data_IF_388405254415
#
_entry.id   IF_388405254415
#
_cell.length_a   1.000
_cell.length_b   1.000
_cell.length_c   1.000
_cell.angle_alpha   90.00
_cell.angle_beta   90.00
_cell.angle_gamma   90.00
#
_symmetry.space_group_name_H-M   'P 1'
#
loop_
_entity.id
_entity.type
_entity.pdbx_description
1 polymer ?
#
# COMPACT_ATOMS: atom_id res chain seq x y z
N UNK A 1 -47.99 33.51 -2.75
CA UNK A 1 -47.07 33.21 -1.85
C UNK A 1 -47.24 31.45 -2.17
N UNK A 2 -46.82 30.69 -3.04
CA UNK A 2 -46.91 29.30 -3.13
C UNK A 2 -46.02 28.27 -1.96
N UNK A 3 -46.44 27.69 -1.11
CA UNK A 3 -45.99 26.73 -0.19
C UNK A 3 -45.47 25.78 -1.13
N UNK A 4 -44.45 26.11 -1.72
CA UNK A 4 -43.57 24.57 -2.57
C UNK A 4 -43.66 23.49 -1.05
N UNK A 5 -44.46 22.53 -0.86
CA UNK A 5 -44.51 21.18 0.06
C UNK A 5 -43.35 20.76 -0.52
N UNK A 6 -42.10 20.65 0.42
CA UNK A 6 -40.61 19.77 0.57
C UNK A 6 -41.11 18.50 0.43
N UNK A 7 -41.54 18.23 -0.17
CA UNK A 7 -41.48 16.06 -0.06
C UNK A 7 -40.20 15.75 0.10
N UNK A 8 -40.00 15.62 1.80
CA UNK A 8 -38.96 14.90 1.78
C UNK A 8 -39.15 12.98 1.30
N UNK A 9 -38.99 12.74 0.61
CA UNK A 9 -39.12 11.37 0.15
C UNK A 9 -38.20 10.53 0.48
N UNK A 10 -38.20 9.96 1.84
CA UNK A 10 -37.47 9.31 2.35
C UNK A 10 -37.31 7.96 1.96
N UNK A 11 -36.37 7.66 1.31
CA UNK A 11 -36.36 6.65 0.40
C UNK A 11 -35.11 5.37 1.22
N UNK A 12 -35.95 4.75 1.46
CA UNK A 12 -35.48 3.18 2.32
C UNK A 12 -34.06 3.24 2.21
N UNK A 13 -32.78 3.03 2.92
CA UNK A 13 -31.69 2.43 2.42
C UNK A 13 -31.70 1.20 1.66
N UNK A 14 -32.37 0.33 1.86
CA UNK A 14 -32.02 -0.71 1.09
C UNK A 14 -32.74 -0.43 -0.18
N UNK A 15 -33.08 0.26 -0.30
CA UNK A 15 -34.15 0.79 -2.22
C UNK A 15 -33.40 1.62 -2.80
N UNK A 16 -31.84 2.15 -2.23
CA UNK A 16 -30.83 2.85 -2.49
C UNK A 16 -29.99 2.10 -2.60
N UNK A 17 -29.58 0.81 -1.81
CA UNK A 17 -28.76 -0.25 -2.05
C UNK A 17 -28.83 -1.06 -3.34
N UNK A 18 -30.17 -1.55 -3.42
CA UNK A 18 -30.64 -1.92 -4.57
C UNK A 18 -30.67 -1.44 -5.74
N UNK A 19 -30.83 0.07 -5.89
CA UNK A 19 -30.59 0.65 -7.10
C UNK A 19 -29.19 0.75 -7.64
N UNK A 20 -28.41 1.14 -6.59
CA UNK A 20 -26.96 1.17 -6.72
C UNK A 20 -26.31 0.12 -7.13
N UNK A 21 -26.73 -1.36 -6.49
CA UNK A 21 -26.36 -2.34 -6.86
C UNK A 21 -26.85 -3.41 -8.25
N UNK A 22 -27.22 -2.50 -8.82
CA UNK A 22 -28.03 -2.85 -10.23
C UNK A 22 -27.13 -1.74 -11.15
N UNK A 23 -26.22 -0.94 -10.78
CA UNK A 23 -25.34 0.00 -11.68
C UNK A 23 -23.96 -0.39 -12.11
N UNK A 24 -23.72 -0.41 -13.56
CA UNK A 24 -22.17 -0.80 -13.60
C UNK A 24 -21.07 0.02 -12.94
N UNK A 25 -20.00 -0.56 -12.36
CA UNK A 25 -18.87 0.30 -10.98
C UNK A 25 -18.67 1.30 -11.93
N UNK A 26 -18.57 2.28 -13.06
CA UNK A 26 -18.39 2.74 -14.06
C UNK A 26 -19.02 4.17 -13.58
N UNK A 27 -20.40 3.62 -13.83
CA UNK A 27 -21.49 4.68 -12.97
C UNK A 27 -21.52 4.98 -11.81
N UNK A 28 -21.47 3.88 -10.78
CA UNK A 28 -21.23 4.05 -9.42
C UNK A 28 -19.95 4.84 -8.75
N UNK A 29 -19.38 5.02 -10.02
CA UNK A 29 -18.26 6.36 -9.34
C UNK A 29 -18.13 7.70 -9.07
N UNK A 30 -19.64 7.66 -10.10
CA UNK A 30 -19.88 9.11 -10.59
C UNK A 30 -21.08 9.76 -9.35
N UNK A 31 -21.41 8.58 -8.82
CA UNK A 31 -22.52 8.53 -7.37
C UNK A 31 -22.10 8.65 -6.18
N UNK A 32 -20.71 8.80 -5.85
CA UNK A 32 -20.01 9.40 -4.55
C UNK A 32 -20.39 10.48 -4.52
N UNK A 33 -20.29 11.62 -5.30
CA UNK A 33 -20.43 12.91 -4.78
C UNK A 33 -22.36 13.29 -4.57
N UNK A 34 -23.38 12.56 -4.37
CA UNK A 34 -24.71 12.89 -4.45
C UNK A 34 -24.92 12.99 -2.91
N UNK A 35 -24.64 12.36 -1.87
CA UNK A 35 -24.32 12.21 -0.25
C UNK A 35 -23.78 11.33 0.56
N UNK A 36 -23.50 11.46 1.65
CA UNK A 36 -22.28 10.70 2.13
C UNK A 36 -23.08 9.04 3.01
N UNK A 37 -24.15 9.15 2.36
CA UNK A 37 -24.76 8.13 2.55
C UNK A 37 -24.87 7.31 1.59
N UNK A 38 -25.24 8.01 0.38
CA UNK A 38 -24.65 6.82 -0.91
C UNK A 38 -23.41 6.87 -1.14
N UNK A 39 -22.28 7.49 -0.99
CA UNK A 39 -20.84 7.09 -0.77
C UNK A 39 -20.41 6.39 0.07
N UNK A 40 -21.00 5.88 1.37
CA UNK A 40 -20.65 4.94 2.24
C UNK A 40 -21.66 3.50 1.45
N UNK A 41 -22.88 3.48 0.41
CA UNK A 41 -23.29 2.34 0.26
C UNK A 41 -23.08 2.44 -1.40
N UNK A 42 -22.29 2.79 -1.62
CA UNK A 42 -21.46 2.79 -2.91
C UNK A 42 -20.25 1.52 -2.51
N UNK A 43 -19.22 2.74 -1.83
CA UNK A 43 -18.28 1.70 -0.74
C UNK A 43 -18.68 0.31 -0.51
N UNK A 44 -19.72 0.20 0.12
CA UNK A 44 -20.07 -1.60 0.49
C UNK A 44 -20.25 -2.23 -0.87
N UNK A 45 -20.76 -1.42 -1.58
CA UNK A 45 -21.62 -2.30 -3.24
C UNK A 45 -20.14 -3.02 -3.65
N UNK A 46 -19.05 -1.48 -3.83
CA UNK A 46 -17.53 -1.90 -4.10
C UNK A 46 -17.58 -2.86 -3.69
N UNK A 47 -17.30 -3.02 -2.48
CA UNK A 47 -16.56 -4.59 -1.61
C UNK A 47 -17.65 -5.71 -1.89
N UNK A 48 -18.93 -5.35 -2.43
CA UNK A 48 -19.86 -6.72 -2.40
C UNK A 48 -19.65 -7.26 -4.08
N UNK A 49 -19.62 -6.39 -4.51
CA UNK A 49 -19.24 -6.58 -6.32
C UNK A 49 -17.68 -7.22 -6.80
N UNK A 50 -16.75 -6.15 -5.82
CA UNK A 50 -15.16 -6.49 -6.47
C UNK A 50 -14.77 -7.68 -6.12
N UNK A 51 -15.72 -8.71 -5.74
CA UNK A 51 -15.57 -10.22 -5.43
C UNK A 51 -14.82 -9.89 -3.69
N UNK A 52 -13.70 -9.49 -3.09
CA UNK A 52 -13.90 -9.02 -2.22
C UNK A 52 -14.44 -9.64 -0.68
N UNK A 53 -13.86 -10.74 -0.34
CA UNK A 53 -14.98 -11.76 0.37
C UNK A 53 -14.80 -11.40 1.63
N UNK A 54 -16.02 -11.38 2.31
CA UNK A 54 -15.62 -11.51 3.92
C UNK A 54 -15.75 -12.91 4.37
N UNK A 55 -14.73 -13.41 5.10
CA UNK A 55 -13.89 -12.18 5.84
C UNK A 55 -12.24 -12.40 5.27
N UNK A 56 -12.23 -10.85 5.04
CA UNK A 56 -10.60 -10.25 4.49
C UNK A 56 -9.90 -10.80 5.65
N UNK A 57 -8.87 -11.48 5.84
CA UNK A 57 -7.66 -11.10 6.36
C UNK A 57 -6.85 -10.22 5.74
N UNK A 58 -6.08 -9.54 6.57
CA UNK A 58 -5.17 -8.56 6.46
C UNK A 58 -4.08 -9.05 7.25
N UNK A 59 -2.87 -9.77 6.02
CA UNK A 59 -2.10 -10.48 6.41
C UNK A 59 -1.00 -9.65 6.43
N UNK A 60 0.25 -9.67 7.03
CA UNK A 60 1.55 -8.98 6.79
C UNK A 60 2.60 -9.73 6.18
N UNK A 61 3.86 -9.62 5.62
CA UNK A 61 5.06 -9.85 5.68
C UNK A 61 5.97 -8.82 5.78
N UNK A 62 6.79 -9.27 7.30
CA UNK A 62 7.58 -8.81 7.54
C UNK A 62 9.00 -9.58 6.64
N UNK A 63 9.64 -8.46 6.02
CA UNK A 63 10.98 -8.71 5.53
C UNK A 63 11.88 -8.07 6.08
N UNK A 64 12.61 -9.16 6.84
CA UNK A 64 13.85 -9.13 7.75
C UNK A 64 15.14 -8.84 6.95
N UNK A 65 15.84 -8.11 7.00
CA UNK A 65 17.32 -7.21 6.47
C UNK A 65 18.25 -8.46 4.98
N UNK A 66 17.63 -9.29 5.54
CA UNK A 66 18.89 -10.41 4.61
C UNK A 66 18.69 -12.28 4.51
N UNK A 67 17.15 -12.46 5.76
CA UNK A 67 17.21 -13.58 6.26
C UNK A 67 16.00 -13.90 5.97
N UNK A 68 14.97 -13.91 6.78
CA UNK A 68 13.91 -14.48 6.64
C UNK A 68 12.85 -13.74 6.65
N UNK A 69 11.63 -13.99 5.34
CA UNK A 69 10.67 -12.77 5.29
C UNK A 69 9.43 -13.86 6.54
N UNK A 70 8.78 -13.23 7.76
CA UNK A 70 7.82 -13.79 8.63
C UNK A 70 6.49 -13.31 7.92
N UNK A 71 5.20 -13.97 8.49
CA UNK A 71 3.76 -13.38 7.88
C UNK A 71 3.42 -13.59 9.23
N UNK A 72 2.27 -12.58 9.73
CA UNK A 72 1.42 -12.95 10.36
C UNK A 72 0.01 -12.08 9.68
N UNK A 73 -1.36 -12.48 10.98
CA UNK A 73 -3.00 -11.88 10.09
C UNK A 73 -2.91 -10.81 11.56
N UNK A 74 -4.23 -10.24 11.46
CA UNK A 74 -4.84 -8.96 12.20
C UNK A 74 -5.48 -9.27 13.22
N UNK A 75 -6.30 -11.03 12.52
CA UNK A 75 -7.06 -11.45 13.73
C UNK A 75 -6.54 -12.69 14.28
N UNK A 76 -6.51 -12.34 15.82
CA UNK A 76 -6.40 -13.44 17.17
C UNK A 76 -7.22 -14.89 16.70
N UNK A 77 -8.50 -14.79 15.62
CA UNK A 77 -9.48 -16.06 15.24
C UNK A 77 -8.49 -16.58 14.11
N UNK A 78 -7.87 -16.06 13.62
CA UNK A 78 -6.87 -16.65 12.11
C UNK A 78 -6.38 -17.95 12.06
N UNK A 79 -5.73 -18.56 13.57
CA UNK A 79 -4.73 -19.95 12.80
C UNK A 79 -5.56 -21.13 13.43
N UNK A 80 -7.02 -20.93 13.33
CA UNK A 80 -7.78 -22.38 13.86
C UNK A 80 -8.72 -22.96 12.29
N UNK A 81 -9.08 -21.57 11.67
CA UNK A 81 -10.01 -21.74 10.28
C UNK A 81 -8.43 -21.76 9.07
N UNK A 82 -7.80 -21.83 9.04
CA UNK A 82 -6.28 -21.47 8.14
C UNK A 82 -5.54 -22.20 8.82
N UNK A 83 -5.42 -23.82 8.51
CA UNK A 83 -5.00 -24.83 9.68
C UNK A 83 -3.25 -24.79 9.37
N UNK A 84 -2.78 -25.50 9.99
CA UNK A 84 -1.03 -25.81 10.29
C UNK A 84 -0.37 -25.86 8.58
N UNK A 85 -1.31 -25.73 7.38
CA UNK A 85 -0.93 -25.02 6.17
C UNK A 85 -0.32 -23.91 5.53
N UNK A 86 -0.41 -22.44 6.55
CA UNK A 86 0.01 -21.68 5.92
C UNK A 86 1.81 -21.90 6.14
N UNK A 87 1.86 -21.77 7.58
CA UNK A 87 3.49 -21.98 8.24
C UNK A 87 3.74 -22.74 7.24
N UNK A 88 3.34 -23.63 6.80
CA UNK A 88 4.24 -24.48 5.54
C UNK A 88 4.08 -24.04 3.79
N UNK A 89 3.40 -23.16 3.70
CA UNK A 89 2.82 -22.25 2.33
C UNK A 89 3.70 -21.31 2.12
N UNK A 90 4.25 -20.84 3.16
CA UNK A 90 5.29 -19.59 3.37
C UNK A 90 6.63 -20.44 3.88
N UNK A 91 6.53 -21.31 4.18
CA UNK A 91 8.02 -22.14 4.12
C UNK A 91 8.84 -22.44 3.37
N UNK A 92 7.69 -22.42 1.69
CA UNK A 92 8.58 -22.05 0.38
C UNK A 92 9.15 -20.79 0.32
N UNK A 93 9.10 -19.55 1.39
CA UNK A 93 9.85 -18.70 1.48
C UNK A 93 11.09 -18.90 1.82
N UNK A 94 11.72 -19.73 1.62
CA UNK A 94 13.07 -20.17 1.93
C UNK A 94 14.20 -19.14 2.03
N UNK A 95 15.14 -19.49 2.56
CA UNK A 95 16.35 -18.65 2.77
C UNK A 95 16.52 -17.94 1.68
N UNK A 96 16.58 -16.59 1.40
CA UNK A 96 17.16 -15.87 0.09
C UNK A 96 16.26 -14.93 -0.77
N UNK A 97 14.65 -15.40 0.10
CA UNK A 97 13.34 -14.64 -0.79
C UNK A 97 13.45 -13.21 -0.50
N UNK A 98 13.16 -12.37 -1.22
CA UNK A 98 12.58 -10.93 -0.84
C UNK A 98 11.66 -10.95 -1.33
N UNK A 99 10.67 -10.23 -0.86
CA UNK A 99 9.18 -9.66 -0.65
C UNK A 99 9.55 -8.33 -1.37
N UNK A 100 8.79 -8.02 -2.68
CA UNK A 100 8.85 -6.66 -3.25
C UNK A 100 7.84 -5.65 -2.61
N UNK A 101 6.44 -6.21 -3.43
CA UNK A 101 5.33 -5.81 -3.50
C UNK A 101 3.91 -6.74 -3.39
N UNK A 102 2.70 -6.37 -3.08
CA UNK A 102 1.66 -7.26 -2.71
C UNK A 102 1.14 -6.61 -3.62
N UNK A 103 -0.13 -7.18 -4.33
CA UNK A 103 -1.26 -6.77 -4.97
C UNK A 103 -2.30 -7.68 -5.94
N UNK A 104 -3.40 -7.35 -4.49
CA UNK A 104 -4.86 -8.07 -4.94
C UNK A 104 -4.42 -9.74 -4.70
N UNK A 105 -4.04 -10.23 -3.01
CA UNK A 105 -3.45 -11.43 -2.75
C UNK A 105 -2.22 -12.44 -3.84
N UNK A 106 -1.38 -11.34 -4.84
CA UNK A 106 -0.30 -12.06 -5.29
C UNK A 106 1.17 -11.25 -4.70
N UNK A 107 1.76 -12.10 -4.06
CA UNK A 107 3.39 -10.78 -4.03
C UNK A 107 4.56 -11.42 -5.14
N UNK A 108 4.98 -10.23 -5.34
CA UNK A 108 6.07 -10.07 -6.21
C UNK A 108 7.06 -10.36 -5.56
N UNK A 109 8.08 -11.33 -5.64
CA UNK A 109 9.35 -12.00 -5.19
C UNK A 109 10.56 -11.66 -6.00
N UNK A 110 11.98 -11.18 -4.80
CA UNK A 110 13.04 -11.24 -5.94
C UNK A 110 13.33 -12.01 -5.12
N UNK A 111 14.46 -13.12 -6.10
CA UNK A 111 15.47 -13.94 -5.49
C UNK A 111 16.95 -13.12 -4.98
N UNK A 112 17.13 -13.13 -3.86
CA UNK A 112 18.60 -12.80 -2.81
C UNK A 112 20.15 -12.60 -3.67
N UNK A 113 20.22 -12.69 -4.82
CA UNK A 113 21.82 -12.50 -5.02
C UNK A 113 22.40 -11.81 -6.14
N UNK A 114 21.43 -11.66 -6.89
CA UNK A 114 21.86 -11.30 -8.52
C UNK A 114 21.21 -9.60 -8.44
N UNK A 115 22.56 -9.29 -9.03
CA UNK A 115 22.86 -7.91 -9.81
C UNK A 115 21.57 -7.61 -10.88
N UNK A 116 21.06 -8.73 -11.37
CA UNK A 116 20.04 -9.11 -12.01
C UNK A 116 18.90 -9.59 -11.02
N UNK A 117 17.94 -8.49 -11.05
CA UNK A 117 17.06 -8.83 -9.76
C UNK A 117 15.76 -9.80 -11.15
N UNK A 118 15.93 -11.10 -10.53
CA UNK A 118 14.96 -11.91 -11.50
C UNK A 118 13.75 -12.16 -10.61
N UNK A 119 12.52 -11.92 -10.89
CA UNK A 119 11.14 -11.31 -10.43
C UNK A 119 10.86 -13.02 -10.75
N UNK A 120 9.92 -12.86 -9.99
CA UNK A 120 8.68 -13.93 -10.15
C UNK A 120 7.25 -13.78 -9.23
N UNK A 121 5.72 -14.54 -9.64
CA UNK A 121 4.93 -13.74 -9.04
C UNK A 121 4.53 -14.58 -7.90
N UNK A 122 3.92 -15.09 -7.16
CA UNK A 122 3.79 -16.05 -6.64
C UNK A 122 2.28 -15.72 -5.38
N UNK A 123 1.26 -17.10 -5.66
CA UNK A 123 0.46 -16.47 -4.56
C UNK A 123 0.90 -17.51 -4.04
N UNK A 124 0.57 -17.01 -2.62
CA UNK A 124 0.26 -17.63 -1.56
C UNK A 124 -0.77 -18.91 -1.20
N UNK A 125 -1.52 -18.53 -1.63
CA UNK A 125 -3.28 -19.39 -1.61
C UNK A 125 -3.35 -20.73 -1.92
N UNK A 126 -2.73 -20.31 -3.54
CA UNK A 126 -2.41 -21.40 -4.36
C UNK A 126 -0.84 -22.36 -4.25
N UNK A 127 -0.12 -21.45 -4.02
CA UNK A 127 1.16 -22.03 -4.25
C UNK A 127 1.59 -22.30 -5.34
N UNK A 128 1.13 -21.35 -6.47
CA UNK A 128 0.92 -21.17 -7.71
C UNK A 128 2.92 -20.45 -8.24
N UNK A 129 3.25 -20.36 -8.85
CA UNK A 129 4.41 -19.27 -9.38
C UNK A 129 4.29 -19.18 -10.98
N UNK A 130 4.57 -17.73 -10.76
CA UNK A 130 5.16 -17.57 -12.22
C UNK A 130 6.59 -16.99 -12.08
N UNK A 131 7.36 -17.65 -13.44
CA UNK A 131 8.70 -16.60 -13.46
C UNK A 131 8.65 -15.63 -14.31
N UNK A 132 8.99 -14.51 -14.13
CA UNK A 132 9.41 -13.06 -15.19
C UNK A 132 10.96 -13.54 -15.72
N UNK A 133 10.39 -13.42 -17.03
CA UNK A 133 11.66 -13.48 -18.12
C UNK A 133 12.59 -12.53 -17.60
N UNK A 134 13.89 -12.79 -17.31
CA UNK A 134 15.08 -11.88 -17.42
C UNK A 134 15.74 -10.71 -17.79
N UNK A 135 14.99 -9.28 -17.45
CA UNK A 135 15.69 -7.83 -18.23
C UNK A 135 17.10 -8.17 -18.51
N UNK A 136 17.31 -7.57 -19.77
CA UNK A 136 18.63 -7.24 -20.48
C UNK A 136 19.19 -6.05 -19.26
N UNK A 137 18.29 -4.87 -18.96
CA UNK A 137 18.98 -3.50 -18.30
C UNK A 137 19.25 -3.67 -16.96
N UNK A 138 20.67 -3.81 -16.38
CA UNK A 138 20.91 -3.59 -15.39
C UNK A 138 20.84 -2.42 -14.29
N UNK A 139 19.91 -2.75 -13.26
CA UNK A 139 19.63 -1.82 -12.31
C UNK A 139 20.13 -1.85 -11.19
N UNK A 140 20.80 -0.94 -10.33
CA UNK A 140 21.25 -1.66 -8.93
C UNK A 140 19.92 -0.96 -8.22
N UNK A 141 19.73 -1.41 -7.33
CA UNK A 141 18.70 -1.16 -6.51
C UNK A 141 17.42 -0.70 -6.96
N UNK A 142 16.40 -0.56 -7.89
CA UNK A 142 15.62 -0.04 -8.44
C UNK A 142 14.32 0.05 -7.76
N UNK A 143 13.69 1.50 -7.89
CA UNK A 143 12.11 1.80 -7.16
C UNK A 143 11.66 0.45 -8.48
N UNK A 144 10.56 -0.40 -7.26
CA UNK A 144 9.94 -1.15 -8.42
C UNK A 144 8.05 -0.98 -7.85
N UNK A 145 7.22 -0.76 -8.60
CA UNK A 145 6.14 -1.17 -8.76
C UNK A 145 5.28 -2.37 -8.95
N UNK A 146 4.09 -3.06 -8.76
CA UNK A 146 4.01 -4.06 -8.82
C UNK A 146 1.90 -4.02 -8.92
N UNK A 147 1.22 -4.50 -9.62
CA UNK A 147 0.04 -4.27 -9.74
C UNK A 147 -0.39 -5.85 -10.26
N UNK A 148 -1.17 -6.45 -9.77
CA UNK A 148 -2.17 -7.79 -10.64
C UNK A 148 -3.62 -7.11 -10.65
N UNK A 149 -4.00 -7.49 -12.17
CA UNK A 149 -5.74 -8.07 -12.18
C UNK A 149 -6.17 -9.04 -11.91
N UNK A 150 -6.86 -9.00 -11.45
CA UNK A 150 -7.86 -10.45 -11.20
C UNK A 150 -9.40 -9.97 -11.62
N UNK A 151 -9.91 -11.59 -12.23
CA UNK A 151 -11.26 -11.82 -12.39
C UNK A 151 -11.90 -12.06 -10.90
N UNK A 152 -13.20 -12.31 -11.53
CA UNK A 152 -14.36 -12.68 -10.61
C UNK A 152 -13.86 -13.89 -9.54
N UNK A 153 -13.00 -14.72 -9.86
CA UNK A 153 -13.03 -16.13 -9.09
C UNK A 153 -11.98 -15.80 -9.04
N UNK A 154 -11.25 -14.59 -8.67
CA UNK A 154 -9.54 -14.58 -8.25
C UNK A 154 -8.53 -14.94 -8.98
N UNK A 155 -8.79 -15.62 -10.03
CA UNK A 155 -7.60 -16.32 -10.70
C UNK A 155 -6.46 -14.42 -11.70
N UNK A 156 -5.56 -14.65 -11.90
CA UNK A 156 -4.34 -13.87 -11.89
C UNK A 156 -5.22 -13.37 -13.92
N UNK A 157 -5.54 -12.18 -14.26
CA UNK A 157 -5.63 -12.09 -15.72
C UNK A 157 -4.52 -11.23 -15.92
N UNK A 158 -4.03 -10.48 -15.17
CA UNK A 158 -2.87 -10.13 -15.66
C UNK A 158 -2.27 -9.20 -14.53
N UNK A 159 -0.64 -9.22 -14.72
CA UNK A 159 -0.13 -8.44 -14.08
C UNK A 159 1.33 -7.76 -14.24
N UNK A 160 1.74 -6.31 -13.86
CA UNK A 160 2.29 -5.36 -14.34
C UNK A 160 3.47 -4.70 -13.37
N UNK A 161 4.81 -5.19 -13.66
CA UNK A 161 6.04 -4.99 -12.98
C UNK A 161 6.06 -3.10 -13.16
N UNK A 162 6.62 -2.17 -13.09
CA UNK A 162 7.10 -1.44 -13.51
C UNK A 162 8.68 -0.63 -12.11
N UNK A 163 9.96 -0.79 -12.97
CA UNK A 163 10.71 -0.29 -12.04
C UNK A 163 11.64 0.70 -12.97
N UNK A 164 12.43 1.55 -12.27
CA UNK A 164 13.52 2.49 -12.66
C UNK A 164 14.64 3.24 -11.64
N UNK A 165 15.48 3.22 -11.70
CA UNK A 165 16.49 3.98 -10.62
C UNK A 165 16.59 5.11 -11.61
N UNK A 166 17.37 5.94 -10.05
CA UNK A 166 17.63 7.45 -10.31
C UNK A 166 18.78 7.29 -10.35
N UNK A 167 20.27 7.29 -11.55
CA UNK A 167 21.27 7.46 -11.37
C UNK A 167 22.63 8.59 -10.60
N UNK A 168 21.57 9.66 -11.52
CA UNK A 168 22.57 11.01 -11.04
C UNK A 168 21.39 12.37 -10.66
N UNK A 169 21.60 12.98 -9.80
CA UNK A 169 21.15 14.08 -8.61
C UNK A 169 19.99 15.61 -9.72
N UNK A 170 20.81 15.30 -11.06
CA UNK A 170 20.59 16.15 -12.23
C UNK A 170 20.18 15.62 -13.44
N UNK A 171 19.77 14.26 -14.03
CA UNK A 171 19.10 13.54 -14.59
C UNK A 171 17.95 14.26 -15.59
N UNK A 172 18.11 14.14 -16.87
CA UNK A 172 16.97 15.30 -17.56
C UNK A 172 16.04 14.34 -18.25
N UNK A 173 16.18 12.98 -17.90
CA UNK A 173 15.45 11.42 -18.37
C UNK A 173 15.80 10.68 -17.14
N UNK A 174 14.32 9.75 -17.32
CA UNK A 174 14.59 8.22 -16.57
C UNK A 174 14.51 7.43 -17.65
N UNK A 175 15.01 6.18 -17.17
CA UNK A 175 14.82 5.03 -17.60
C UNK A 175 13.87 4.29 -16.89
N UNK A 176 12.67 3.71 -17.60
CA UNK A 176 11.76 3.30 -17.01
C UNK A 176 11.37 1.62 -17.51
N UNK A 177 11.49 0.88 -17.33
CA UNK A 177 11.33 -0.83 -17.46
C UNK A 177 9.94 -1.04 -17.04
N UNK A 178 9.08 -1.39 -18.25
CA UNK A 178 7.68 -2.07 -17.50
C UNK A 178 7.87 -3.72 -18.17
N UNK A 179 7.28 -4.84 -17.45
CA UNK A 179 6.94 -5.93 -17.74
C UNK A 179 5.08 -5.97 -18.10
N UNK A 180 4.60 -6.70 -18.67
CA UNK A 180 3.49 -6.81 -18.93
C UNK A 180 3.14 -8.42 -18.83
N UNK A 181 2.54 -9.13 -18.21
CA UNK A 181 2.23 -10.56 -18.25
C UNK A 181 1.47 -10.84 -19.37
N UNK A 182 0.45 -9.90 -20.23
CA UNK A 182 -0.09 -10.26 -21.22
C UNK A 182 0.60 -10.11 -22.64
N UNK A 183 1.90 -9.63 -22.59
CA UNK A 183 3.00 -9.27 -23.62
C UNK A 183 4.04 -10.48 -23.33
N UNK A 184 4.17 -10.58 -22.08
CA UNK A 184 5.47 -11.44 -21.62
C UNK A 184 6.77 -11.13 -21.86
N UNK A 185 6.89 -9.58 -22.21
CA UNK A 185 7.61 -8.72 -22.41
C UNK A 185 8.23 -7.53 -21.46
N UNK A 186 9.83 -7.21 -21.37
CA UNK A 186 10.17 -6.13 -20.65
C UNK A 186 10.26 -5.29 -22.23
N UNK A 187 9.68 -3.45 -21.70
CA UNK A 187 9.57 -2.54 -22.41
C UNK A 187 10.50 -1.30 -21.51
N UNK A 188 11.51 -0.54 -22.27
CA UNK A 188 11.96 0.42 -21.71
C UNK A 188 12.09 1.63 -22.26
N UNK A 189 11.33 2.39 -21.44
CA UNK A 189 11.07 3.89 -22.35
C UNK A 189 12.18 5.06 -21.46
N UNK A 190 12.46 5.63 -22.31
CA UNK A 190 13.39 7.04 -21.56
C UNK A 190 12.14 8.32 -21.74
N UNK A 191 12.03 8.47 -20.28
CA UNK A 191 10.97 9.73 -20.11
C UNK A 191 11.72 10.81 -19.71
N UNK A 192 11.48 11.97 -20.23
CA UNK A 192 11.67 13.29 -19.70
C UNK A 192 10.66 13.32 -18.91
N UNK A 193 11.30 14.09 -17.79
CA UNK A 193 10.19 14.25 -16.31
C UNK A 193 9.79 15.63 -15.92
N UNK A 194 8.80 16.00 -15.68
CA UNK A 194 8.39 17.66 -15.50
C UNK A 194 9.19 17.90 -13.98
N UNK A 195 9.83 17.32 -13.15
CA UNK A 195 9.96 17.55 -11.62
C UNK A 195 10.47 18.22 -11.31
N UNK A 196 9.96 19.18 -10.40
CA UNK A 196 10.11 20.75 -9.75
C UNK A 196 11.58 20.48 -8.90
N UNK A 197 11.69 19.51 -8.44
CA UNK A 197 12.67 19.42 -7.76
C UNK A 197 14.20 18.24 -8.02
N UNK A 198 15.18 18.32 -7.90
CA UNK A 198 16.08 17.48 -8.38
C UNK A 198 15.86 16.09 -7.57
N UNK A 199 15.93 14.88 -8.22
CA UNK A 199 15.65 13.66 -7.61
C UNK A 199 16.95 12.94 -7.05
N UNK A 200 17.33 12.07 -5.88
CA UNK A 200 18.11 11.90 -5.11
C UNK A 200 18.45 10.09 -5.61
N UNK A 201 19.56 10.20 -6.17
CA UNK A 201 20.04 8.68 -6.24
C UNK A 201 19.84 8.11 -4.89
N UNK A 202 19.10 6.83 -5.06
CA UNK A 202 18.95 5.61 -3.69
C UNK A 202 20.37 5.74 -3.44
N UNK A 203 20.52 5.92 -1.59
CA UNK A 203 21.97 5.86 -1.14
C UNK A 203 22.37 4.27 -0.74
N UNK A 204 20.73 4.11 -0.70
CA UNK A 204 20.87 2.50 0.59
C UNK A 204 20.55 1.32 0.25
N UNK A 205 20.49 0.42 0.43
CA UNK A 205 20.06 -0.98 0.07
C UNK A 205 18.95 -1.04 1.30
N UNK A 206 18.73 -0.23 2.05
CA UNK A 206 18.25 -0.42 3.03
C UNK A 206 16.88 0.22 3.68
N UNK A 207 16.36 1.18 2.51
CA UNK A 207 15.28 2.20 2.22
C UNK A 207 14.36 1.88 1.19
N UNK A 208 14.23 0.51 0.98
CA UNK A 208 12.97 0.51 -0.24
C UNK A 208 11.94 1.91 0.60
N UNK A 209 11.19 2.94 -0.77
CA UNK A 209 10.80 3.34 -0.34
C UNK A 209 9.42 2.86 -0.03
N UNK A 210 8.26 3.62 0.58
CA UNK A 210 7.05 3.36 0.52
C UNK A 210 6.33 3.74 -1.02
N UNK A 211 5.68 2.64 -1.28
CA UNK A 211 4.67 2.34 -2.96
C UNK A 211 3.44 2.17 -2.55
N UNK A 212 2.10 2.88 -3.68
CA UNK A 212 1.36 2.49 -3.77
C UNK A 212 1.24 2.03 -5.32
N UNK A 213 -0.24 1.78 -5.73
CA UNK A 213 -0.46 1.72 -6.90
C UNK A 213 -1.88 1.54 -7.16
N UNK A 214 -2.82 2.46 -7.50
CA UNK A 214 -4.21 3.00 -8.12
C UNK A 214 -3.90 2.68 -9.70
N UNK A 215 -4.99 2.31 -10.01
CA UNK A 215 -5.12 2.06 -11.63
C UNK A 215 -4.32 2.24 -12.80
N UNK A 216 -3.19 1.63 -12.60
CA UNK A 216 -2.32 1.29 -12.73
C UNK A 216 -0.95 2.75 -13.32
N UNK A 217 -1.69 3.33 -12.36
CA UNK A 217 -0.43 4.54 -11.82
C UNK A 217 0.04 4.11 -10.27
N UNK A 218 1.56 4.11 -10.74
CA UNK A 218 2.80 4.16 -9.66
C UNK A 218 2.86 5.13 -8.95
N UNK A 219 3.23 4.91 -7.75
CA UNK A 219 3.42 6.00 -7.16
C UNK A 219 4.68 5.34 -5.84
N UNK A 220 5.94 6.36 -5.50
CA UNK A 220 6.86 5.96 -4.51
C UNK A 220 7.83 7.07 -4.34
N UNK A 221 7.37 7.40 -2.68
CA UNK A 221 8.51 8.34 -2.04
C UNK A 221 9.92 7.91 -2.30
N UNK A 222 10.12 9.70 -2.56
CA UNK A 222 11.41 9.80 -3.12
C UNK A 222 12.29 10.04 -1.49
N UNK A 223 12.75 9.01 -0.76
CA UNK A 223 13.04 9.15 0.51
C UNK A 223 14.14 9.78 0.69
N UNK A 224 14.75 10.60 -0.10
CA UNK A 224 15.90 11.22 0.07
C UNK A 224 15.66 12.72 -1.14
N UNK A 225 14.60 12.78 -1.55
CA UNK A 225 14.21 14.14 -2.46
C UNK A 225 12.87 14.83 -1.01
N UNK A 226 12.17 15.54 -2.41
CA UNK A 226 11.40 16.27 -1.30
C UNK A 226 9.85 16.52 -1.70
N UNK A 227 9.65 15.18 -2.12
CA UNK A 227 8.38 14.87 -2.67
C UNK A 227 7.80 12.90 -3.24
N UNK A 228 6.94 12.66 -3.59
CA UNK A 228 6.60 11.73 -4.37
C UNK A 228 7.00 11.58 -5.82
N UNK A 229 7.39 10.20 -6.41
CA UNK A 229 7.20 10.04 -7.63
C UNK A 229 6.47 9.54 -8.51
N UNK A 230 5.95 9.73 -9.69
CA UNK A 230 4.19 9.14 -9.99
C UNK A 230 4.63 8.73 -11.29
N UNK A 231 4.20 7.60 -11.73
CA UNK A 231 4.35 6.82 -13.30
C UNK A 231 3.04 6.47 -13.82
N UNK A 232 2.47 7.06 -14.64
CA UNK A 232 1.00 6.68 -15.25
C UNK A 232 1.79 5.32 -16.35
N UNK A 233 1.36 4.09 -16.19
CA UNK A 233 1.62 3.44 -17.24
C UNK A 233 0.92 3.25 -18.38
N UNK A 234 -0.30 3.75 -18.32
CA UNK A 234 -1.16 3.65 -19.52
C UNK A 234 -0.92 4.76 -20.26
N UNK A 235 -0.48 6.28 -19.61
CA UNK A 235 0.00 7.45 -20.89
C UNK A 235 1.09 7.66 -20.90
N UNK A 236 2.11 6.53 -20.07
CA UNK A 236 3.95 6.58 -20.01
C UNK A 236 4.53 8.40 -19.68
N UNK A 237 3.54 8.68 -18.76
CA UNK A 237 4.18 10.10 -18.17
C UNK A 237 4.97 9.65 -16.61
N UNK A 238 5.94 10.67 -16.18
CA UNK A 238 6.75 10.63 -15.38
C UNK A 238 6.77 11.65 -14.86
N UNK A 239 5.97 12.54 -13.31
CA UNK A 239 5.77 13.73 -12.80
C UNK A 239 6.12 13.29 -11.25
N UNK A 240 6.44 14.20 -10.10
CA UNK A 240 6.34 14.28 -8.81
C UNK A 240 5.30 15.36 -8.41
N UNK A 241 4.78 14.77 -6.92
CA UNK A 241 4.77 15.51 -6.24
C UNK A 241 5.22 16.33 -5.02
N UNK A 242 5.32 17.40 -5.03
CA UNK A 242 5.93 17.58 -3.32
C UNK A 242 4.81 17.16 -2.02
N UNK A 243 6.02 17.07 -1.02
CA UNK A 243 5.21 16.42 0.73
C UNK A 243 4.08 17.60 0.82
N UNK A 244 3.13 17.26 1.45
CA UNK A 244 2.18 18.17 1.84
C UNK A 244 2.94 19.42 3.08
N UNK A 245 4.42 19.34 3.49
CA UNK A 245 4.40 20.48 4.53
C UNK A 245 6.33 20.14 3.72
N UNK A 246 6.22 22.01 3.97
CA UNK A 246 7.57 22.18 3.37
C UNK A 246 8.22 22.43 4.32
N UNK A 247 9.73 21.67 4.02
CA UNK A 247 10.62 21.45 5.53
C UNK A 247 10.42 20.23 6.18
N UNK A 248 9.60 19.25 6.00
CA UNK A 248 9.77 18.01 7.05
C UNK A 248 10.76 17.48 6.91
N UNK A 249 11.49 16.65 8.03
CA UNK A 249 12.46 16.13 8.18
C UNK A 249 12.81 15.00 6.84
N UNK A 250 13.73 15.38 6.14
CA UNK A 250 13.92 14.46 5.33
C UNK A 250 14.88 13.48 5.18
N UNK A 251 14.67 12.02 6.31
CA UNK A 251 15.02 11.19 6.42
C UNK A 251 14.66 9.86 6.44
N UNK A 252 15.25 8.84 5.53
CA UNK A 252 15.23 7.86 4.49
C UNK A 252 14.11 6.95 5.98
N UNK A 253 12.96 6.23 5.14
CA UNK A 253 12.55 5.58 6.29
C UNK A 253 11.17 6.15 7.59
N UNK A 254 11.25 8.07 7.49
CA UNK A 254 10.63 8.84 7.67
C UNK A 254 8.77 8.69 7.40
N UNK A 255 8.96 8.51 6.32
CA UNK A 255 7.53 8.73 5.16
C UNK A 255 7.09 7.44 4.43
N UNK A 256 5.46 7.29 4.98
CA UNK A 256 4.95 6.35 4.32
C UNK A 256 4.11 6.51 3.61
N UNK A 257 4.06 5.83 2.75
CA UNK A 257 2.62 6.12 1.34
C UNK A 257 2.00 4.53 1.38
N UNK A 258 0.93 4.93 0.94
CA UNK A 258 -0.29 3.45 0.95
C UNK A 258 -1.97 3.78 0.40
N UNK A 259 -2.35 2.96 -0.03
CA UNK A 259 -4.42 3.01 -0.15
C UNK A 259 -4.82 3.04 1.06
N UNK A 260 -5.35 3.97 1.15
CA UNK A 260 -6.69 3.42 2.59
C UNK A 260 -8.03 4.27 1.88
N UNK A 261 -9.01 3.22 1.54
CA UNK A 261 -10.80 3.84 0.58
C UNK A 261 -10.50 3.64 -0.34
N UNK A 262 -9.53 3.28 -1.51
CA UNK A 262 -9.07 3.85 -2.51
C UNK A 262 -8.80 5.02 -2.66
N UNK A 263 -7.92 5.94 -1.97
CA UNK A 263 -7.59 6.91 -1.74
C UNK A 263 -6.07 6.53 -1.37
N UNK A 264 -5.07 7.28 -2.19
CA UNK A 264 -3.76 7.69 -2.46
C UNK A 264 -3.30 8.70 -0.45
N UNK A 265 -2.68 7.91 0.07
CA UNK A 265 -2.32 8.15 1.94
C UNK A 265 -1.30 8.52 1.65
N UNK A 266 -0.69 9.61 3.02
CA UNK A 266 0.66 10.10 3.46
C UNK A 266 0.84 10.19 4.98
N UNK A 267 1.78 9.31 5.51
CA UNK A 267 2.35 9.82 6.88
C UNK A 267 3.10 10.23 7.00
N UNK A 268 3.53 10.78 7.79
CA UNK A 268 5.37 11.24 8.71
C UNK A 268 5.65 10.69 10.16
N UNK A 269 6.19 9.74 10.12
CA UNK A 269 6.49 9.50 11.80
C UNK A 269 7.10 10.83 12.78
N UNK A 270 6.56 10.50 13.71
CA UNK A 270 6.78 11.86 14.79
C UNK A 270 6.07 10.91 15.67
N UNK A 271 6.29 12.14 17.16
CA UNK A 271 5.43 11.62 18.07
C UNK A 271 3.95 11.64 18.28
N UNK A 272 3.66 12.67 16.95
CA UNK A 272 2.12 12.85 16.12
C UNK A 272 2.75 13.02 14.56
N UNK A 273 1.75 11.82 14.20
CA UNK A 273 1.79 11.28 12.96
C UNK A 273 0.79 12.50 12.06
N UNK A 274 1.05 12.84 11.49
CA UNK A 274 0.01 13.99 10.66
C UNK A 274 0.22 12.89 9.61
N UNK A 275 -1.41 12.44 9.26
CA UNK A 275 -1.96 12.15 8.10
C UNK A 275 -2.53 13.16 6.84
N UNK A 276 -2.30 12.24 6.02
CA UNK A 276 -3.11 13.31 4.37
C UNK A 276 -3.34 12.15 3.21
N UNK A 277 -4.30 12.80 3.25
CA UNK A 277 -4.89 12.05 1.56
C UNK A 277 -5.18 13.20 -0.03
N UNK A 278 -4.37 12.30 -0.90
CA UNK A 278 -4.32 13.20 -2.28
C UNK A 278 -5.71 13.03 -3.17
N UNK A 279 -6.46 14.23 -2.93
CA UNK A 279 -7.32 14.52 -3.88
C UNK A 279 -6.95 14.84 -4.93
N UNK A 280 -7.92 14.74 -5.73
CA UNK A 280 -8.23 14.42 -7.85
C UNK A 280 -6.49 13.74 -8.19
N UNK A 281 -6.40 13.21 -7.78
CA UNK A 281 -5.60 12.29 -7.95
C UNK A 281 -6.23 10.72 -9.28
N UNK A 282 -5.60 10.51 -10.08
CA UNK A 282 -4.04 11.09 -10.74
C UNK A 282 -3.73 12.23 -11.49
N UNK A 283 -4.86 13.30 -11.29
CA UNK A 283 -4.11 14.25 -11.82
C UNK A 283 -2.98 14.71 -11.57
N UNK A 284 -2.30 15.61 -12.57
CA UNK A 284 -1.18 16.49 -12.00
C UNK A 284 -1.43 17.94 -10.87
N UNK A 285 -2.52 17.99 -10.85
CA UNK A 285 -2.96 19.48 -9.87
C UNK A 285 -3.79 18.36 -8.78
N UNK A 286 -2.96 17.12 -8.38
CA UNK A 286 -3.63 16.58 -7.20
C UNK A 286 -2.78 17.18 -5.96
N UNK A 287 -3.56 17.51 -5.30
CA UNK A 287 -3.30 18.21 -3.52
C UNK A 287 -3.54 17.29 -2.38
N UNK A 288 -2.59 17.46 -1.66
CA UNK A 288 -2.71 16.76 -0.58
C UNK A 288 -3.47 17.85 0.54
N UNK A 289 -4.48 16.89 0.79
CA UNK A 289 -5.54 17.01 1.88
C UNK A 289 -5.31 16.58 3.22
N UNK A 290 -5.44 17.52 4.06
CA UNK A 290 -5.25 16.94 5.77
C UNK A 290 -6.33 16.21 5.90
N UNK A 291 -6.01 14.78 6.84
CA UNK A 291 -7.13 13.42 7.05
C UNK A 291 -7.06 13.79 8.58
N UNK A 292 -6.09 13.69 9.61
CA UNK A 292 -5.85 13.41 11.14
C UNK A 292 -4.87 13.54 11.19
N UNK A 293 -4.39 13.42 12.33
CA UNK A 293 -3.09 13.33 13.29
C UNK A 293 -3.43 12.07 14.26
N UNK A 294 -1.93 11.41 14.43
CA UNK A 294 -2.37 10.31 15.36
C UNK A 294 -1.48 10.67 16.62
N UNK A 295 -1.78 10.55 17.59
CA UNK A 295 -1.18 11.29 18.82
C UNK A 295 -0.42 9.46 19.04
N UNK A 296 1.18 9.30 18.98
CA UNK A 296 1.70 8.72 19.51
C UNK A 296 2.16 8.14 20.81
N UNK A 297 1.70 9.43 21.37
CA UNK A 297 1.95 9.03 23.30
C UNK A 297 0.98 8.69 23.84
N UNK A 298 -0.65 9.42 23.53
CA UNK A 298 -1.43 8.32 23.83
C UNK A 298 -1.68 7.48 23.52
N UNK A 299 -1.04 6.94 22.41
CA UNK A 299 -0.90 5.35 22.20
C UNK A 299 -0.35 4.19 23.16
N UNK A 300 1.12 4.58 23.22
CA UNK A 300 1.82 4.01 24.58
C UNK A 300 1.16 4.09 25.71
N UNK A 301 0.24 5.54 26.17
CA UNK A 301 -0.14 5.28 27.74
C UNK A 301 -1.31 4.38 27.35
N UNK A 302 -2.33 4.61 26.72
CA UNK A 302 -3.15 3.55 26.34
C UNK A 302 -3.03 2.26 26.40
N UNK A 303 -1.60 1.63 26.26
CA UNK A 303 -1.02 0.18 26.06
C UNK A 303 0.34 -0.19 27.10
N UNK A 304 0.13 1.05 28.07
CA UNK A 304 1.40 0.81 29.20
C UNK A 304 1.90 -0.46 29.41
N UNK A 305 1.16 -1.58 29.89
CA UNK A 305 1.34 -2.69 30.17
C UNK A 305 1.70 -3.11 29.04
N UNK A 306 1.79 -2.76 27.61
CA UNK A 306 2.10 -3.87 26.72
C UNK A 306 3.65 -3.23 26.15
N UNK A 307 4.02 -2.51 26.11
CA UNK A 307 5.14 -1.01 25.83
C UNK A 307 5.73 -0.88 27.25
N UNK A 308 5.53 -1.29 28.31
CA UNK A 308 6.65 -0.71 29.53
C UNK A 308 7.18 0.70 29.51
N UNK A 309 8.10 0.74 30.34
CA UNK A 309 8.64 2.12 30.40
C UNK A 309 9.49 2.47 29.59
N UNK A 310 9.37 2.31 28.69
CA UNK A 310 10.63 2.65 27.49
C UNK A 310 9.21 3.06 26.03
N UNK A 311 9.97 4.51 26.14
CA UNK A 311 9.06 5.41 25.23
C UNK A 311 9.38 4.43 23.95
N UNK A 312 8.19 4.64 23.20
CA UNK A 312 8.10 4.19 21.95
C UNK A 312 8.48 4.97 20.44
N UNK A 313 9.15 4.79 19.68
CA UNK A 313 9.59 5.53 18.73
C UNK A 313 8.49 4.35 17.23
N UNK A 314 8.20 5.46 16.28
CA UNK A 314 7.11 4.41 15.49
C UNK A 314 8.03 3.68 14.25
N UNK A 315 8.20 2.35 13.89
CA UNK A 315 9.08 1.99 13.09
C UNK A 315 8.67 1.67 11.97
N UNK A 316 7.10 1.68 11.36
CA UNK A 316 6.22 1.04 10.45
C UNK A 316 4.86 1.76 10.41
N UNK A 317 4.28 1.90 9.55
CA UNK A 317 2.78 2.80 9.27
C UNK A 317 2.69 2.07 8.23
N UNK A 318 1.27 1.07 8.38
CA UNK A 318 0.49 0.48 6.77
C UNK A 318 -0.92 1.37 7.33
N UNK A 319 -1.44 2.23 6.47
CA UNK A 319 -2.89 1.98 6.23
C UNK A 319 -3.50 0.54 6.14
N UNK A 320 -4.70 1.00 6.68
CA UNK A 320 -5.68 -0.03 6.32
C UNK A 320 -6.31 0.17 4.70
N UNK A 321 -6.38 -0.90 3.58
CA UNK A 321 -6.80 -0.91 2.38
C UNK A 321 -8.32 -0.41 2.50
N UNK A 322 -8.87 -0.89 3.08
CA UNK A 322 -10.40 -0.65 3.19
C UNK A 322 -11.28 0.35 4.08
N UNK A 323 -10.29 0.39 5.54
CA UNK A 323 -11.07 1.19 6.39
C UNK A 323 -10.60 2.54 6.57
N UNK A 324 -10.84 3.50 6.09
CA UNK A 324 -9.77 4.48 6.01
C UNK A 324 -9.50 5.26 7.07
N UNK A 325 -9.94 4.86 8.40
CA UNK A 325 -9.57 5.36 10.09
C UNK A 325 -9.08 4.24 10.78
N UNK A 326 -8.40 3.11 9.59
CA UNK A 326 -7.67 1.96 10.58
C UNK A 326 -6.22 2.66 10.09
N UNK A 327 -5.43 2.50 11.11
CA UNK A 327 -3.74 2.34 10.78
C UNK A 327 -3.21 0.87 11.61
N UNK A 328 -2.49 0.36 11.01
CA UNK A 328 -1.31 -0.63 11.61
C UNK A 328 0.55 0.51 12.02
N UNK A 329 0.55 0.18 12.94
CA UNK A 329 1.67 0.93 13.86
C UNK A 329 2.50 -0.02 14.35
N UNK A 330 3.89 0.13 13.71
CA UNK A 330 4.89 -1.07 14.06
C UNK A 330 5.40 0.13 15.35
N UNK A 331 5.58 -0.39 16.84
CA UNK A 331 6.17 0.05 18.10
C UNK A 331 7.41 -0.86 18.71
N UNK A 332 8.03 -0.62 18.92
CA UNK A 332 9.07 -1.42 20.27
C UNK A 332 9.03 -2.84 20.05
N UNK A 333 8.81 -3.30 18.67
CA UNK A 333 8.78 -4.92 18.01
C UNK A 333 7.33 -5.46 18.51
N UNK A 334 6.51 -4.36 18.58
CA UNK A 334 5.02 -4.82 18.25
C UNK A 334 4.30 -3.93 17.36
N UNK A 335 3.42 -5.06 16.52
CA UNK A 335 2.61 -4.40 15.65
C UNK A 335 1.05 -4.14 16.52
N UNK A 336 0.34 -3.23 16.50
CA UNK A 336 -0.68 -2.49 16.90
C UNK A 336 -1.63 -2.18 15.62
N UNK A 337 -3.03 -2.64 15.71
CA UNK A 337 -4.35 -2.05 14.64
C UNK A 337 -4.51 -0.87 15.48
N UNK A 338 -4.89 0.70 15.19
CA UNK A 338 -5.10 1.75 15.69
C UNK A 338 -6.23 2.17 14.93
N UNK A 339 -7.51 2.56 15.52
CA UNK A 339 -8.54 3.24 14.86
C UNK A 339 -8.86 4.82 15.62
N UNK A 340 -9.04 5.36 14.32
CA UNK A 340 -8.55 6.72 14.68
C UNK A 340 -9.88 7.36 15.48
N UNK A 341 -10.82 6.73 15.13
CA UNK A 341 -12.65 7.25 15.05
C UNK A 341 -12.47 6.93 16.63
N UNK A 342 -12.30 5.56 17.21
CA UNK A 342 -12.86 5.53 18.29
C UNK A 342 -11.78 5.05 19.59
N UNK A 343 -10.64 6.16 19.03
CA UNK A 343 -9.17 5.82 19.60
C UNK A 343 -9.12 4.39 20.01
N UNK A 344 -9.54 3.46 19.46
CA UNK A 344 -9.55 2.19 20.39
C UNK A 344 -7.97 1.56 19.69
N UNK A 345 -6.99 0.62 20.95
CA UNK A 345 -5.67 -0.10 20.31
C UNK A 345 -5.95 -1.35 20.60
N UNK A 346 -5.68 -2.13 19.53
CA UNK A 346 -5.58 -3.42 19.76
C UNK A 346 -4.34 -4.03 18.75
N UNK A 347 -3.36 -4.78 19.81
CA UNK A 347 -2.58 -5.73 19.52
C UNK A 347 -2.54 -6.87 18.32
N UNK A 348 -2.09 -6.57 17.63
CA UNK A 348 -1.99 -7.51 16.45
C UNK A 348 -1.26 -8.73 16.46
N UNK A 349 0.30 -7.83 16.64
CA UNK A 349 1.44 -9.23 17.22
C UNK A 349 2.57 -8.58 17.57
N UNK A 350 3.21 -9.55 18.34
CA UNK A 350 4.47 -9.63 18.59
C UNK A 350 5.67 -10.15 18.57
N UNK A 351 6.47 -9.19 18.23
CA UNK A 351 7.43 -9.87 17.36
C UNK A 351 8.76 -10.85 18.55
N UNK A 352 8.26 -10.60 19.90
CA UNK A 352 8.98 -11.07 21.17
C UNK A 352 10.63 -10.57 21.10
N UNK A 353 10.68 -9.92 20.19
CA UNK A 353 12.15 -9.12 20.46
C UNK A 353 11.82 -7.80 20.92
N UNK A 354 13.08 -7.13 21.58
CA UNK A 354 13.24 -5.73 21.27
C UNK A 354 13.08 -4.78 20.65
N UNK A 355 12.90 -3.61 19.93
CA UNK A 355 12.29 -2.80 19.27
C UNK A 355 13.46 -2.41 18.61
N UNK A 356 14.68 -2.13 19.03
CA UNK A 356 16.10 -2.05 18.10
C UNK A 356 16.59 -3.55 16.98
N UNK A 357 16.14 -4.66 17.49
CA UNK A 357 15.61 -5.62 16.42
C UNK A 357 15.59 -5.31 15.29
N UNK A 358 13.82 -5.22 15.69
CA UNK A 358 12.66 -4.73 15.11
C UNK A 358 13.13 -3.38 13.64
N UNK A 359 13.98 -2.98 14.03
CA UNK A 359 13.99 -1.68 13.40
C UNK A 359 14.45 -1.34 12.07
N UNK A 360 14.74 -2.20 11.71
CA UNK A 360 14.78 -3.36 9.94
C UNK A 360 13.93 -3.63 9.04
N UNK A 361 12.72 -4.36 10.04
CA UNK A 361 11.42 -5.20 9.67
C UNK A 361 10.78 -3.81 8.77
N UNK A 362 10.35 -4.66 7.94
CA UNK A 362 9.29 -3.49 6.88
C UNK A 362 7.94 -4.59 6.92
N UNK A 363 6.78 -3.79 6.78
CA UNK A 363 5.47 -4.23 7.05
C UNK A 363 5.07 -4.42 5.62
N UNK A 364 4.92 -4.94 4.91
CA UNK A 364 3.83 -5.31 3.82
C UNK A 364 2.17 -5.61 4.13
N UNK A 365 1.50 -4.40 3.91
CA UNK A 365 0.09 -5.20 3.84
C UNK A 365 -0.40 -6.66 2.90
N UNK A 366 -0.77 -7.16 3.50
CA UNK A 366 -0.99 -8.50 2.29
C UNK A 366 -2.59 -8.62 1.99
N UNK A 367 -3.62 -8.61 1.16
CA UNK A 367 -4.97 -8.77 1.07
C UNK A 367 -4.97 -10.44 1.06
N UNK A 368 -5.98 -11.20 1.60
CA UNK A 368 -6.04 -12.19 1.95
C UNK A 368 -7.14 -12.62 1.17
N UNK A 369 -7.39 -13.23 -0.13
CA UNK A 369 -8.81 -13.28 -0.76
C UNK A 369 -8.88 -14.67 -0.19
N UNK A 370 -10.38 -14.82 0.51
CA UNK A 370 -10.26 -16.21 1.24
C UNK A 370 -11.56 -16.80 0.35
#
# INVERSE_FOLDING_TARGET
MKHLRQCNLFIHEEIIINILNRLPLKSLARFKCISYNWQKCIAEIYRCRLGFPEPYLIGFFCVEKRLRSRFFFTSKESPLLIGTNLDKSIDFIGERVYIVASSNGFVLCNRLRSRHRVYYVYNPATRQRLDVPKTLIHMKDPYVGFTCKVDEDHGIVSFTIVRYVIRKRYQSSITIESYSSETNVWIANNVIHDLLYPLQPSRDENYLSSRCVIDGVFCWIDNFGQGMTVYDSVKKCFWGLTYPQPGCMIYPGFHFLGLSGGEVCFASKGWTIPCWRLNNFPSRDAEWVWKYNVDVVAIIEKCGEDFGLGGGNVQNIVFHPVFPDILYLQINGKVISYDVKTSTVELVYDFGEAGRKTKHYKLFSYEWPQ
#
